data_IF_471649831360
#
_entry.id   IF_471649831360
#
_cell.length_a   1.000
_cell.length_b   1.000
_cell.length_c   1.000
_cell.angle_alpha   90.00
_cell.angle_beta   90.00
_cell.angle_gamma   90.00
#
_symmetry.space_group_name_H-M   'P 1'
#
loop_
_entity.id
_entity.type
_entity.pdbx_description
1 polymer ?
#
# COMPACT_ATOMS: atom_id res chain seq x y z
N UNK A 1 -11.04 19.58 11.24
CA UNK A 1 -10.06 19.88 11.60
C UNK A 1 -9.74 19.19 13.13
N UNK A 2 -8.99 18.20 12.83
CA UNK A 2 -8.81 17.35 14.03
C UNK A 2 -7.60 18.10 14.91
N UNK A 3 -7.87 18.53 16.45
CA UNK A 3 -7.06 19.60 17.35
C UNK A 3 -5.78 18.97 17.67
N UNK A 4 -4.93 18.85 17.57
CA UNK A 4 -3.16 18.21 17.89
C UNK A 4 -3.19 17.99 19.26
N UNK A 5 -4.26 18.09 20.22
CA UNK A 5 -4.02 17.79 21.42
C UNK A 5 -4.83 17.03 21.64
N UNK A 6 -5.75 16.09 20.73
CA UNK A 6 -6.05 14.61 20.84
C UNK A 6 -5.30 13.42 20.43
N UNK A 7 -4.01 13.45 20.24
CA UNK A 7 -3.23 12.83 19.90
C UNK A 7 -1.69 12.76 20.40
N UNK A 8 -1.68 14.13 21.09
CA UNK A 8 -0.89 14.39 22.54
C UNK A 8 -0.47 13.63 23.97
N UNK A 9 -1.51 13.18 23.93
CA UNK A 9 -1.69 12.37 25.54
C UNK A 9 0.44 11.28 25.66
N UNK A 10 0.43 11.73 27.10
CA UNK A 10 1.54 10.77 27.13
C UNK A 10 1.63 9.25 26.92
N UNK A 11 2.59 8.38 26.33
CA UNK A 11 2.81 7.27 25.89
C UNK A 11 2.12 5.90 26.48
N UNK A 12 1.31 5.40 26.71
CA UNK A 12 1.26 4.22 27.18
C UNK A 12 1.67 3.23 27.05
N UNK A 13 2.38 2.38 27.65
CA UNK A 13 3.74 1.60 26.78
C UNK A 13 2.78 0.46 26.42
N UNK A 14 2.97 0.09 25.34
CA UNK A 14 2.34 -0.58 24.81
C UNK A 14 3.38 -1.96 24.57
N UNK A 15 4.51 -2.16 24.30
CA UNK A 15 5.42 -2.94 24.85
C UNK A 15 5.56 -4.15 25.86
N UNK A 16 4.67 -2.97 26.92
CA UNK A 16 4.49 -4.18 28.51
C UNK A 16 3.44 -4.92 28.39
N UNK A 17 1.99 -4.93 27.36
CA UNK A 17 1.46 -5.37 26.80
C UNK A 17 1.80 -7.03 26.34
N UNK A 18 2.80 -6.72 25.65
CA UNK A 18 3.15 -8.37 25.09
C UNK A 18 3.83 -9.14 25.65
N UNK A 19 4.11 -8.42 26.74
CA UNK A 19 5.04 -9.23 28.11
C UNK A 19 4.25 -10.26 28.54
N UNK A 20 3.11 -9.98 29.06
CA UNK A 20 1.22 -10.63 29.44
C UNK A 20 0.81 -11.42 28.44
N UNK A 21 1.44 -11.34 27.36
CA UNK A 21 0.36 -12.23 26.46
C UNK A 21 1.32 -13.94 26.25
N UNK A 22 2.26 -13.55 26.42
CA UNK A 22 2.79 -15.08 26.64
C UNK A 22 2.30 -15.95 27.13
N UNK A 23 0.96 -16.57 27.22
CA UNK A 23 0.91 -17.58 28.32
C UNK A 23 0.23 -18.52 27.29
N UNK A 24 1.18 -19.61 26.80
CA UNK A 24 1.11 -21.16 26.42
C UNK A 24 -0.48 -21.82 27.44
N UNK A 25 -1.41 -21.93 26.65
CA UNK A 25 -2.48 -23.02 26.95
C UNK A 25 -2.22 -24.66 26.88
N UNK A 26 -1.67 -24.89 28.21
CA UNK A 26 -2.10 -26.04 28.75
C UNK A 26 -1.32 -26.56 29.70
N UNK A 27 -1.03 -27.09 30.90
CA UNK A 27 -2.47 -28.34 31.06
C UNK A 27 -3.11 -28.32 32.57
N UNK A 28 -4.29 -28.42 32.91
CA UNK A 28 -5.16 -29.01 33.53
C UNK A 28 -4.68 -30.39 34.40
N UNK A 29 -3.70 -30.63 35.27
CA UNK A 29 -3.83 -32.02 35.48
C UNK A 29 -3.69 -31.72 37.08
N UNK A 30 -4.86 -32.96 37.78
CA UNK A 30 -5.49 -33.31 38.77
C UNK A 30 -4.26 -33.60 39.89
N UNK A 31 -4.50 -33.62 41.35
CA UNK A 31 -3.50 -33.66 42.14
C UNK A 31 -2.77 -34.86 42.84
N UNK A 32 -2.09 -35.30 43.35
CA UNK A 32 -1.54 -35.95 44.65
C UNK A 32 -0.32 -35.91 44.86
N UNK A 33 -0.05 -35.34 46.19
CA UNK A 33 0.21 -35.73 47.46
C UNK A 33 1.77 -36.02 47.71
N UNK A 34 2.28 -35.23 48.53
CA UNK A 34 3.46 -35.57 49.43
C UNK A 34 4.90 -36.71 49.02
N UNK A 35 5.52 -36.10 49.10
CA UNK A 35 6.51 -36.57 49.44
C UNK A 35 8.43 -36.49 49.79
N UNK A 36 8.96 -35.17 50.48
CA UNK A 36 10.47 -35.46 50.76
C UNK A 36 10.81 -36.36 51.14
N UNK A 37 12.44 -36.69 51.49
CA UNK A 37 13.25 -35.83 51.92
C UNK A 37 14.66 -35.64 50.81
N UNK A 38 15.44 -34.20 51.20
CA UNK A 38 16.70 -34.31 51.24
C UNK A 38 17.92 -35.38 51.10
N UNK A 39 18.89 -34.75 50.35
CA UNK A 39 20.90 -34.75 51.12
C UNK A 39 21.54 -34.42 49.81
N UNK A 40 22.20 -33.55 49.67
CA UNK A 40 23.79 -33.16 50.15
C UNK A 40 24.71 -33.20 49.04
N UNK A 41 25.43 -32.19 48.95
CA UNK A 41 26.94 -32.44 48.52
C UNK A 41 27.57 -32.87 47.66
N UNK A 42 27.99 -32.16 46.52
CA UNK A 42 29.23 -31.86 45.59
C UNK A 42 29.70 -31.02 45.07
N UNK A 43 30.80 -30.27 45.76
CA UNK A 43 32.07 -29.30 44.80
C UNK A 43 32.77 -29.90 44.07
N UNK A 44 33.39 -29.68 42.84
CA UNK A 44 34.17 -29.77 42.01
C UNK A 44 34.42 -29.09 41.00
N UNK A 45 35.83 -28.25 41.26
CA UNK A 45 36.26 -27.45 40.24
C UNK A 45 37.62 -28.26 38.91
N UNK A 46 37.98 -27.62 38.27
CA UNK A 46 39.09 -27.48 37.27
C UNK A 46 38.77 -27.96 36.56
N UNK A 47 39.16 -27.17 34.77
CA UNK A 47 40.41 -27.01 34.54
C UNK A 47 40.55 -27.62 33.10
N UNK A 48 41.32 -27.09 32.33
CA UNK A 48 42.15 -25.96 31.53
C UNK A 48 42.47 -26.39 30.14
N UNK A 49 43.09 -25.19 29.76
CA UNK A 49 43.71 -25.41 28.21
C UNK A 49 43.35 -25.85 27.03
N UNK A 50 43.65 -25.15 25.69
CA UNK A 50 44.17 -24.36 24.94
C UNK A 50 44.53 -24.87 23.18
N UNK A 51 45.04 -23.94 22.66
CA UNK A 51 45.69 -23.75 21.45
C UNK A 51 44.89 -23.89 19.80
N UNK A 52 45.80 -22.37 19.58
CA UNK A 52 45.19 -22.12 18.11
C UNK A 52 47.25 -22.51 16.98
N UNK A 53 47.68 -22.28 16.13
CA UNK A 53 47.50 -22.48 14.60
C UNK A 53 48.83 -22.64 14.55
N UNK A 54 49.15 -22.34 12.79
CA UNK A 54 48.91 -21.19 12.39
C UNK A 54 48.58 -21.26 10.62
N UNK A 55 48.10 -20.00 10.42
CA UNK A 55 49.01 -19.97 8.81
C UNK A 55 48.59 -20.00 7.63
N UNK A 56 48.06 -19.54 6.29
CA UNK A 56 49.04 -18.71 5.28
C UNK A 56 48.43 -17.41 4.63
N UNK A 57 49.38 -16.65 4.34
CA UNK A 57 48.77 -15.22 3.30
C UNK A 57 49.10 -16.23 1.75
N UNK A 58 49.05 -15.24 1.01
CA UNK A 58 49.65 -14.48 0.19
C UNK A 58 48.80 -13.08 -1.09
N UNK A 59 48.72 -12.10 -0.93
CA UNK A 59 48.67 -11.60 -2.47
C UNK A 59 47.73 -11.40 -3.44
N UNK A 60 47.01 -10.21 -3.42
CA UNK A 60 46.74 -8.69 -4.28
C UNK A 60 47.40 -8.82 -5.83
N UNK A 61 46.33 -8.41 -6.22
CA UNK A 61 46.74 -7.50 -7.82
C UNK A 61 45.67 -6.47 -7.70
N UNK A 62 45.64 -5.12 -7.85
CA UNK A 62 44.93 -3.61 -8.39
C UNK A 62 44.92 -3.81 -9.92
N UNK A 63 43.75 -3.21 -10.69
CA UNK A 63 44.03 -2.50 -11.31
C UNK A 63 42.91 -1.16 -11.19
N UNK A 64 42.81 -0.08 -11.37
CA UNK A 64 42.05 1.06 -11.47
C UNK A 64 42.26 1.44 -12.98
N UNK A 65 41.74 2.25 -13.50
CA UNK A 65 41.76 3.04 -14.62
C UNK A 65 40.80 2.51 -15.94
N UNK A 66 40.15 3.56 -16.60
CA UNK A 66 39.29 4.78 -16.65
C UNK A 66 38.28 5.08 -17.37
N UNK A 67 37.85 6.03 -17.31
CA UNK A 67 36.49 6.79 -18.15
C UNK A 67 37.07 6.65 -19.58
N UNK A 68 36.09 6.85 -20.27
CA UNK A 68 35.91 7.64 -21.47
C UNK A 68 34.47 7.88 -21.76
N UNK A 69 34.51 9.27 -21.86
CA UNK A 69 33.64 10.09 -22.71
C UNK A 69 33.69 10.40 -24.12
N UNK A 70 32.62 9.98 -24.39
CA UNK A 70 32.64 10.46 -26.23
C UNK A 70 31.08 11.19 -26.09
N UNK A 71 30.88 12.53 -25.79
CA UNK A 71 30.49 13.27 -26.94
C UNK A 71 30.50 13.02 -28.38
N UNK A 72 29.57 13.05 -29.51
CA UNK A 72 29.07 13.73 -30.65
C UNK A 72 28.14 13.32 -31.36
N UNK A 73 27.21 14.00 -31.96
CA UNK A 73 26.43 13.65 -33.42
C UNK A 73 25.27 13.92 -33.70
N UNK A 74 24.79 15.25 -33.43
CA UNK A 74 23.61 15.72 -34.00
C UNK A 74 23.66 15.45 -35.69
N UNK A 75 22.41 14.26 -35.91
CA UNK A 75 22.25 14.21 -37.46
C UNK A 75 20.69 14.11 -37.79
N UNK A 76 20.08 15.37 -38.33
CA UNK A 76 18.89 15.14 -39.09
C UNK A 76 18.30 13.78 -40.39
N UNK A 77 17.41 13.63 -40.23
CA UNK A 77 16.61 13.10 -41.47
C UNK A 77 15.00 13.83 -41.35
N UNK A 78 15.07 14.51 -41.82
CA UNK A 78 13.55 15.06 -42.22
C UNK A 78 12.98 13.25 -43.35
N UNK A 79 11.54 13.31 -43.17
CA UNK A 79 10.98 12.53 -44.38
C UNK A 79 9.73 13.17 -43.98
N UNK A 80 8.84 13.86 -44.65
CA UNK A 80 7.83 14.68 -44.73
C UNK A 80 6.95 13.45 -45.35
N UNK A 81 5.17 13.13 -44.70
CA UNK A 81 4.66 12.65 -45.41
C UNK A 81 3.02 13.31 -45.14
N UNK A 82 2.77 14.66 -46.46
CA UNK A 82 1.82 15.13 -46.33
C UNK A 82 0.54 13.76 -46.74
N UNK A 83 -0.61 13.88 -45.91
CA UNK A 83 -1.84 13.35 -46.98
C UNK A 83 -2.67 13.90 -46.63
N UNK A 84 -3.83 14.67 -47.51
CA UNK A 84 -4.78 15.26 -47.61
C UNK A 84 -6.00 15.13 -46.74
N UNK A 85 -6.48 16.08 -46.71
CA UNK A 85 -8.15 16.62 -46.30
C UNK A 85 -9.08 16.55 -47.18
N UNK A 86 -9.90 15.51 -47.04
CA UNK A 86 -11.64 15.66 -47.84
C UNK A 86 -12.38 15.86 -46.64
N UNK A 87 -13.42 16.64 -46.82
CA UNK A 87 -14.52 17.13 -46.23
C UNK A 87 -15.53 17.10 -46.57
N UNK A 88 -17.14 15.99 -46.28
CA UNK A 88 -18.36 16.19 -46.54
C UNK A 88 -19.10 16.31 -45.43
N UNK A 89 -19.37 17.65 -44.57
CA UNK A 89 -20.56 17.53 -45.03
C UNK A 89 -22.27 17.13 -44.11
N UNK A 90 -22.81 18.08 -43.07
CA UNK A 90 -23.50 17.47 -42.30
C UNK A 90 -25.01 16.96 -43.23
N UNK A 91 -25.99 16.19 -42.58
CA UNK A 91 -27.39 16.30 -43.13
C UNK A 91 -28.03 15.89 -41.45
N UNK A 92 -29.54 17.07 -41.59
CA UNK A 92 -29.69 17.56 -39.80
C UNK A 92 -31.00 16.93 -39.99
N UNK A 93 -31.32 16.29 -39.53
CA UNK A 93 -33.20 16.15 -39.77
C UNK A 93 -33.54 16.08 -38.66
N UNK A 94 -34.60 17.38 -38.66
CA UNK A 94 -35.35 17.27 -37.55
C UNK A 94 -36.99 17.11 -37.43
N UNK A 95 -37.65 16.28 -36.64
CA UNK A 95 -39.10 15.98 -36.66
C UNK A 95 -39.50 16.34 -35.04
N UNK A 96 -39.77 17.59 -34.90
CA UNK A 96 -41.17 18.14 -33.72
C UNK A 96 -42.39 17.55 -33.68
N UNK A 97 -42.93 16.86 -32.36
CA UNK A 97 -44.16 16.82 -32.27
C UNK A 97 -44.48 16.60 -30.87
N UNK A 98 -44.22 17.85 -29.80
CA UNK A 98 -45.54 18.48 -29.81
C UNK A 98 -46.52 17.80 -28.62
N UNK A 99 -46.62 18.21 -27.33
CA UNK A 99 -46.77 17.92 -26.09
C UNK A 99 -48.72 17.90 -26.03
N UNK A 100 -48.94 17.07 -24.88
CA UNK A 100 -50.29 17.58 -24.50
C UNK A 100 -50.30 16.48 -23.14
N UNK A 101 -50.99 16.81 -22.28
CA UNK A 101 -51.85 16.36 -20.65
C UNK A 101 -53.38 16.99 -20.49
N UNK A 102 -53.68 16.58 -19.67
CA UNK A 102 -53.96 15.39 -18.85
C UNK A 102 -55.17 14.82 -18.65
N UNK A 103 -55.41 13.97 -17.07
CA UNK A 103 -56.15 14.43 -16.23
C UNK A 103 -55.64 13.55 -15.07
N UNK A 104 -56.02 14.33 -13.55
CA UNK A 104 -55.51 13.69 -12.15
C UNK A 104 -56.77 12.81 -11.95
N UNK A 105 -56.64 12.27 -11.38
CA UNK A 105 -57.34 12.58 -9.53
C UNK A 105 -56.84 12.67 -8.27
N UNK A 106 -56.97 13.06 -7.37
CA UNK A 106 -56.57 13.58 -5.99
C UNK A 106 -56.78 12.06 -5.34
N UNK A 107 -56.20 12.42 -4.46
CA UNK A 107 -56.64 11.21 -3.02
C UNK A 107 -55.09 10.70 -2.09
N UNK A 108 -54.78 11.66 -0.86
CA UNK A 108 -53.61 11.47 -0.31
C UNK A 108 -53.83 10.60 0.67
N UNK A 109 -52.10 10.35 1.19
CA UNK A 109 -52.02 10.41 2.61
C UNK A 109 -50.01 10.35 2.23
N UNK A 110 -50.11 11.37 3.68
CA UNK A 110 -47.84 11.38 3.59
C UNK A 110 -47.54 10.61 4.71
N UNK A 111 -46.96 9.97 4.10
CA UNK A 111 -45.35 10.10 4.00
C UNK A 111 -44.73 10.34 5.39
N UNK A 112 -43.58 9.13 5.79
CA UNK A 112 -42.82 8.69 6.90
C UNK A 112 -41.83 8.06 5.66
N UNK A 113 -41.15 8.96 4.68
CA UNK A 113 -39.88 8.26 3.79
C UNK A 113 -38.79 9.75 4.12
N UNK A 114 -37.86 9.48 4.51
CA UNK A 114 -36.60 10.34 4.71
C UNK A 114 -35.82 10.34 3.18
N UNK A 115 -36.23 11.23 2.87
CA UNK A 115 -35.21 11.39 1.38
C UNK A 115 -33.55 11.27 1.46
N UNK A 116 -33.63 9.78 1.39
CA UNK A 116 -32.30 9.26 0.66
C UNK A 116 -31.71 10.18 -0.19
N UNK A 117 -30.93 11.26 -0.26
CA UNK A 117 -30.34 12.32 -0.57
C UNK A 117 -29.19 11.31 -1.49
N UNK A 118 -29.74 12.30 -2.71
CA UNK A 118 -28.53 11.88 -3.71
C UNK A 118 -27.45 11.73 -3.95
N UNK A 119 -26.17 11.95 -2.42
CA UNK A 119 -25.20 11.46 -2.40
C UNK A 119 -24.81 9.88 -2.04
N UNK A 120 -25.95 9.01 -1.63
CA UNK A 120 -25.59 8.02 -1.20
C UNK A 120 -25.77 6.90 -2.28
N UNK A 121 -25.97 7.27 -3.96
CA UNK A 121 -25.78 6.66 -4.59
C UNK A 121 -24.16 6.88 -5.59
N UNK A 122 -23.68 8.15 -5.38
CA UNK A 122 -22.46 8.59 -5.95
C UNK A 122 -21.27 7.90 -5.02
N UNK A 123 -21.41 7.43 -4.06
CA UNK A 123 -20.46 6.88 -2.86
C UNK A 123 -20.52 4.88 -3.55
N UNK A 124 -21.11 4.52 -4.42
CA UNK A 124 -21.26 3.22 -4.82
C UNK A 124 -19.68 2.93 -6.15
N UNK A 125 -20.05 4.59 -6.95
CA UNK A 125 -19.74 4.38 -8.36
C UNK A 125 -17.83 5.12 -8.56
N UNK A 126 -17.09 4.69 -7.00
CA UNK A 126 -15.84 5.37 -7.09
C UNK A 126 -14.57 4.66 -7.02
N UNK A 127 -13.26 4.95 -6.59
CA UNK A 127 -12.24 4.28 -5.70
C UNK A 127 -11.71 5.09 -4.80
N UNK A 128 -11.15 4.65 -4.02
CA UNK A 128 -10.02 4.95 -3.26
C UNK A 128 -8.51 4.57 -3.83
N UNK A 129 -7.60 5.55 -4.21
CA UNK A 129 -6.33 4.79 -4.46
C UNK A 129 -5.69 4.54 -3.31
N UNK A 130 -5.84 2.99 -3.10
CA UNK A 130 -4.78 2.24 -1.37
C UNK A 130 -3.45 3.01 -1.38
N UNK A 131 -2.84 3.15 -2.32
CA UNK A 131 -1.69 3.39 -2.51
C UNK A 131 -0.82 3.81 -3.32
N UNK A 132 0.00 5.38 -2.47
CA UNK A 132 0.42 6.24 -3.54
C UNK A 132 1.65 7.36 -2.17
N UNK A 133 2.30 7.71 -2.76
CA UNK A 133 3.52 8.23 -2.19
C UNK A 133 3.45 9.90 -1.87
N UNK A 134 2.49 10.40 -1.73
CA UNK A 134 2.30 12.02 -2.06
C UNK A 134 3.63 12.54 -1.53
N UNK A 135 3.94 12.55 -0.71
CA UNK A 135 5.66 13.16 -0.47
C UNK A 135 6.72 13.09 -1.30
N UNK A 136 6.93 11.86 -1.74
CA UNK A 136 7.80 11.45 -2.92
C UNK A 136 7.54 12.40 -4.34
N UNK A 137 6.03 12.26 -4.45
CA UNK A 137 5.31 12.76 -5.87
C UNK A 137 5.67 13.75 -5.86
N UNK A 138 5.09 14.81 -4.47
CA UNK A 138 5.41 16.34 -4.64
C UNK A 138 7.04 16.57 -4.39
N UNK A 139 8.08 16.11 -3.95
CA UNK A 139 9.12 16.39 -3.91
C UNK A 139 9.72 16.11 -5.92
N UNK A 140 9.39 15.25 -6.18
CA UNK A 140 9.86 14.46 -7.58
C UNK A 140 9.26 15.61 -8.62
N UNK A 141 7.86 16.46 -8.15
CA UNK A 141 7.46 17.32 -9.23
C UNK A 141 8.22 18.82 -8.58
N UNK A 142 8.84 19.05 -7.57
CA UNK A 142 9.06 20.22 -6.89
C UNK A 142 7.90 21.07 -6.43
N UNK A 143 6.77 20.40 -6.15
CA UNK A 143 5.55 21.24 -5.85
C UNK A 143 5.21 21.41 -4.55
N UNK A 144 4.92 22.44 -4.46
CA UNK A 144 4.58 22.88 -3.00
C UNK A 144 3.31 23.61 -2.51
N UNK A 145 2.23 22.70 -1.43
CA UNK A 145 0.74 23.25 -2.21
C UNK A 145 0.18 22.35 -1.23
N UNK A 146 -1.39 22.18 -1.38
CA UNK A 146 -2.60 21.53 -0.75
C UNK A 146 -2.63 20.60 -1.69
N UNK A 147 -3.50 19.19 -1.44
CA UNK A 147 -3.35 18.20 -2.13
C UNK A 147 -5.03 19.06 -3.12
N UNK A 148 -5.93 20.02 -2.54
CA UNK A 148 -7.20 20.62 -3.46
C UNK A 148 -6.15 21.29 -4.46
N UNK A 149 -4.82 22.30 -4.02
CA UNK A 149 -4.58 22.71 -5.46
C UNK A 149 -3.69 21.73 -6.23
N UNK A 150 -3.35 20.62 -5.82
CA UNK A 150 -2.65 19.41 -7.11
C UNK A 150 -3.55 19.12 -7.83
N UNK A 151 -5.12 18.93 -7.10
CA UNK A 151 -5.93 18.32 -8.01
C UNK A 151 -6.24 19.32 -9.69
N UNK A 152 -6.60 20.67 -8.78
CA UNK A 152 -7.12 21.84 -9.65
C UNK A 152 -6.06 22.15 -10.85
N UNK A 153 -4.53 21.79 -10.45
CA UNK A 153 -3.61 21.58 -12.15
C UNK A 153 -3.84 20.31 -12.20
N UNK A 154 -4.23 19.17 -11.97
CA UNK A 154 -4.37 17.88 -12.71
C UNK A 154 -5.37 17.82 -13.13
N UNK A 155 -6.83 18.88 -13.24
CA UNK A 155 -8.27 18.68 -13.15
C UNK A 155 -8.68 17.82 -14.32
N UNK A 156 -7.40 17.62 -15.44
CA UNK A 156 -8.04 17.03 -16.76
C UNK A 156 -7.83 15.57 -16.39
N UNK A 157 -6.69 15.20 -15.48
CA UNK A 157 -6.43 13.56 -15.08
C UNK A 157 -6.89 13.12 -14.12
N UNK A 158 -7.88 13.98 -13.16
CA UNK A 158 -8.21 13.47 -12.04
C UNK A 158 -9.96 13.22 -11.96
N UNK A 159 -10.27 11.67 -12.64
CA UNK A 159 -11.44 11.55 -12.59
C UNK A 159 -12.90 11.51 -11.67
N UNK A 160 -14.01 11.66 -11.83
CA UNK A 160 -15.32 11.91 -11.43
C UNK A 160 -15.20 10.74 -10.11
N UNK A 161 -14.82 9.43 -10.61
CA UNK A 161 -14.77 8.45 -9.63
C UNK A 161 -13.77 8.68 -8.62
N UNK A 162 -13.03 9.87 -8.85
CA UNK A 162 -12.10 9.44 -7.35
C UNK A 162 -12.59 9.87 -6.15
N UNK A 163 -12.34 9.19 -5.31
CA UNK A 163 -12.59 9.71 -3.82
C UNK A 163 -11.78 9.64 -2.75
N UNK A 164 -10.87 9.33 -3.12
CA UNK A 164 -9.88 9.81 -2.36
C UNK A 164 -8.32 8.67 -2.46
N UNK A 165 -7.51 8.97 -1.49
CA UNK A 165 -5.94 7.83 -1.07
C UNK A 165 -5.68 8.05 -0.60
N UNK A 166 -5.47 6.86 -0.11
CA UNK A 166 -4.07 6.56 1.51
C UNK A 166 -2.76 6.81 0.71
N UNK A 167 -2.01 7.93 0.90
CA UNK A 167 -0.88 8.11 1.01
C UNK A 167 0.52 7.54 2.29
N UNK A 168 1.19 6.76 1.76
CA UNK A 168 2.22 6.18 2.57
C UNK A 168 3.57 6.49 2.54
N UNK A 169 3.68 6.77 3.76
CA UNK A 169 4.79 7.25 4.66
C UNK A 169 5.55 6.11 5.19
N UNK A 170 6.33 5.85 4.39
CA UNK A 170 7.57 4.63 4.72
C UNK A 170 8.91 4.96 5.27
N UNK A 171 9.60 5.88 4.85
CA UNK A 171 10.69 6.29 5.30
C UNK A 171 10.52 7.05 6.67
N UNK A 172 10.57 6.69 7.50
CA UNK A 172 10.57 7.19 9.14
C UNK A 172 11.41 8.42 9.10
N UNK A 173 12.35 8.55 8.63
CA UNK A 173 13.61 9.84 8.50
C UNK A 173 12.51 11.25 8.12
N UNK A 174 11.79 11.07 7.54
CA UNK A 174 11.13 12.48 6.68
C UNK A 174 9.81 12.85 7.63
N UNK A 175 9.44 12.11 8.64
CA UNK A 175 8.03 12.53 9.66
C UNK A 175 8.58 13.88 10.43
N UNK A 176 9.59 14.28 10.55
CA UNK A 176 10.02 15.41 10.84
C UNK A 176 9.53 16.66 9.95
N UNK A 177 9.12 16.66 8.94
CA UNK A 177 8.83 17.77 7.88
C UNK A 177 8.19 18.26 7.89
N UNK A 178 6.52 17.97 8.86
CA UNK A 178 5.17 18.44 8.79
C UNK A 178 4.82 18.23 7.72
N UNK A 179 5.18 17.51 6.47
CA UNK A 179 4.18 17.43 5.38
C UNK A 179 3.06 16.26 5.40
N UNK A 180 3.56 15.62 6.31
CA UNK A 180 2.38 14.58 6.42
C UNK A 180 1.11 14.91 7.26
N UNK A 181 1.66 16.17 8.43
CA UNK A 181 0.55 16.33 8.89
C UNK A 181 -0.56 17.42 7.84
N UNK A 182 -0.12 18.07 7.06
CA UNK A 182 -0.62 19.12 6.21
C UNK A 182 -1.04 18.12 5.38
N UNK A 183 -0.90 17.12 4.70
CA UNK A 183 -1.42 16.56 3.72
C UNK A 183 -2.90 15.55 4.41
N UNK A 184 -2.53 15.33 5.43
CA UNK A 184 -3.54 14.36 6.38
C UNK A 184 -4.60 15.83 6.96
N UNK A 185 -4.65 16.88 6.99
CA UNK A 185 -5.21 18.07 6.76
C UNK A 185 -6.50 18.27 5.80
N UNK A 186 -5.97 18.25 4.70
CA UNK A 186 -6.75 17.63 3.70
C UNK A 186 -7.87 16.62 3.29
N UNK A 187 -9.01 17.04 2.44
CA UNK A 187 -10.20 16.22 1.93
C UNK A 187 -9.48 15.14 1.41
N UNK A 188 -10.13 14.03 1.55
CA UNK A 188 -10.06 12.87 0.99
C UNK A 188 -8.17 11.75 0.85
N UNK A 189 -7.75 13.08 2.11
CA UNK A 189 -6.19 12.04 1.92
C UNK A 189 -6.46 11.38 3.33
N UNK A 190 -5.74 9.77 3.46
CA UNK A 190 -5.68 9.34 4.69
C UNK A 190 -3.90 9.11 4.45
N UNK A 191 -3.42 8.39 5.80
CA UNK A 191 -2.37 8.27 5.69
C UNK A 191 -2.00 6.63 6.48
N UNK A 192 -0.76 5.81 5.73
CA UNK A 192 -0.39 4.76 6.33
C UNK A 192 1.17 5.22 6.63
N UNK A 193 1.66 4.35 7.91
CA UNK A 193 3.07 4.91 8.74
C UNK A 193 3.61 3.58 8.32
N UNK A 194 5.05 3.81 7.90
CA UNK A 194 5.65 2.27 8.10
C UNK A 194 6.99 2.79 8.02
N UNK A 195 7.92 1.66 8.04
CA UNK A 195 9.19 1.69 7.81
C UNK A 195 9.78 0.65 6.77
N UNK A 196 9.79 1.34 5.57
CA UNK A 196 10.07 -0.03 3.82
C UNK A 196 11.17 -0.53 4.46
N UNK A 197 11.59 -1.91 3.60
CA UNK A 197 12.97 -2.56 3.62
C UNK A 197 14.11 -1.63 3.35
N UNK A 198 13.76 -1.36 2.60
CA UNK A 198 14.95 0.39 2.12
C UNK A 198 15.49 1.15 3.62
N UNK A 199 14.61 1.46 4.37
CA UNK A 199 14.96 2.17 5.52
C UNK A 199 15.15 1.35 6.98
N UNK A 200 15.08 -0.09 6.43
CA UNK A 200 15.16 -0.59 7.77
C UNK A 200 16.29 -0.39 8.71
N UNK A 201 17.92 -0.52 8.04
CA UNK A 201 19.03 -0.11 8.53
C UNK A 201 18.37 1.51 9.77
N UNK A 202 17.85 2.59 9.17
CA UNK A 202 17.81 3.65 9.63
C UNK A 202 16.65 3.58 10.80
N UNK A 203 16.16 2.59 11.33
CA UNK A 203 14.99 2.37 12.05
C UNK A 203 15.39 2.66 13.16
N UNK A 204 15.45 3.11 14.43
CA UNK A 204 15.94 3.28 15.48
C UNK A 204 14.41 3.40 16.53
N UNK A 205 14.79 3.53 17.91
CA UNK A 205 13.58 4.09 19.06
C UNK A 205 13.11 5.89 18.73
N UNK A 206 14.25 6.35 18.25
CA UNK A 206 13.86 7.73 17.97
C UNK A 206 12.69 7.79 16.59
N UNK A 207 13.05 6.79 15.33
CA UNK A 207 11.68 6.66 14.70
C UNK A 207 10.66 5.95 15.06
N UNK A 208 10.78 4.83 15.58
CA UNK A 208 9.80 4.15 16.22
C UNK A 208 8.98 5.11 16.50
N UNK A 209 9.30 6.02 17.92
CA UNK A 209 8.76 6.60 18.53
C UNK A 209 8.23 7.77 17.75
N UNK A 210 8.18 8.60 16.65
CA UNK A 210 7.80 9.55 16.07
C UNK A 210 6.90 8.52 14.63
N UNK A 211 6.65 7.62 14.06
CA UNK A 211 6.05 6.63 13.67
C UNK A 211 5.01 6.59 14.64
N UNK A 212 4.87 6.08 15.79
CA UNK A 212 4.05 5.52 16.52
C UNK A 212 3.12 7.25 17.42
N UNK A 213 3.65 8.16 17.16
CA UNK A 213 3.39 9.32 17.20
C UNK A 213 2.16 9.90 15.92
N UNK A 214 2.61 9.64 14.78
CA UNK A 214 1.81 10.01 13.33
C UNK A 214 0.83 8.64 13.26
N UNK A 215 0.50 7.81 13.84
CA UNK A 215 -0.22 7.08 13.79
C UNK A 215 -1.59 6.88 14.84
N UNK A 216 -1.35 7.82 15.70
CA UNK A 216 -2.22 8.42 16.62
C UNK A 216 -3.65 9.57 15.57
N UNK A 217 -2.85 9.99 14.79
CA UNK A 217 -3.79 10.73 13.55
C UNK A 217 -5.05 10.18 13.34
N UNK A 218 -6.26 10.35 13.32
CA UNK A 218 -7.28 9.87 13.52
C UNK A 218 -7.34 9.57 11.53
N UNK A 219 -6.78 9.93 11.34
CA UNK A 219 -6.70 9.89 9.24
C UNK A 219 -5.36 9.08 8.85
N UNK A 220 -4.28 8.80 9.84
CA UNK A 220 -3.57 7.16 9.89
C UNK A 220 -4.41 6.37 9.90
N UNK A 221 -4.77 5.38 8.97
CA UNK A 221 -5.88 4.40 8.60
C UNK A 221 -5.21 3.02 8.27
N UNK A 222 -3.67 2.86 8.27
CA UNK A 222 -2.90 1.98 8.45
C UNK A 222 -1.70 1.55 8.85
N UNK A 223 -1.09 0.57 9.02
CA UNK A 223 0.61 0.73 9.65
C UNK A 223 1.38 0.11 8.38
N UNK A 224 2.67 0.66 8.09
CA UNK A 224 2.98 0.36 6.56
C UNK A 224 3.01 1.56 5.74
N UNK A 225 3.88 1.21 4.60
CA UNK A 225 4.72 -0.03 4.29
C UNK A 225 5.64 -0.42 5.02
N UNK A 226 5.72 -1.52 5.19
CA UNK A 226 6.62 -2.56 5.55
C UNK A 226 6.41 -3.64 5.01
N UNK A 227 7.81 -4.79 5.19
CA UNK A 227 8.39 -5.96 4.02
C UNK A 227 9.28 -6.05 4.39
N UNK A 228 9.56 -7.12 3.19
CA UNK A 228 10.71 -7.31 2.91
C UNK A 228 10.96 -7.48 1.41
N UNK A 229 12.52 -6.89 0.98
CA UNK A 229 12.81 -6.81 -0.13
C UNK A 229 13.89 -7.17 -1.12
N UNK A 230 13.93 -8.71 -1.37
CA UNK A 230 15.49 -9.01 -1.68
C UNK A 230 16.12 -8.92 -3.33
N UNK A 231 15.47 -7.90 -3.56
CA UNK A 231 15.64 -7.31 -5.17
C UNK A 231 17.08 -6.48 -4.90
N UNK A 232 17.91 -6.47 -6.02
CA UNK A 232 19.22 -5.43 -5.88
C UNK A 232 18.91 -4.39 -5.63
N UNK A 233 17.77 -3.71 -5.99
CA UNK A 233 17.95 -2.43 -5.58
C UNK A 233 17.62 -1.99 -3.57
N UNK A 234 17.39 -3.21 -2.78
CA UNK A 234 17.34 -2.98 -1.37
C UNK A 234 18.90 -3.45 -1.00
N UNK A 235 19.79 -2.32 -0.68
CA UNK A 235 20.66 -2.41 0.20
C UNK A 235 20.53 -2.59 1.29
N UNK A 236 20.25 -2.78 2.14
CA UNK A 236 19.51 -3.05 3.22
C UNK A 236 20.09 -4.11 3.73
N UNK A 237 20.72 -4.94 4.93
CA UNK A 237 20.84 -6.16 4.81
C UNK A 237 19.83 -7.05 5.13
N UNK A 238 19.41 -8.06 4.67
CA UNK A 238 18.58 -8.99 5.38
C UNK A 238 17.91 -9.22 6.50
N UNK A 239 18.66 -9.63 7.56
CA UNK A 239 18.66 -9.94 8.80
C UNK A 239 17.95 -8.49 9.73
N UNK A 240 18.28 -7.32 9.12
CA UNK A 240 17.71 -5.64 9.39
C UNK A 240 16.51 -5.61 8.87
N UNK A 241 15.95 -6.11 7.46
CA UNK A 241 14.95 -6.16 7.13
C UNK A 241 13.93 -6.81 8.18
N UNK A 242 14.57 -8.04 8.47
CA UNK A 242 13.22 -9.68 9.28
C UNK A 242 13.37 -8.48 10.64
N UNK A 243 14.04 -7.95 11.13
CA UNK A 243 14.36 -7.63 12.60
C UNK A 243 13.25 -6.26 12.68
N UNK A 244 13.02 -5.36 11.85
CA UNK A 244 12.13 -4.56 11.32
C UNK A 244 10.89 -4.62 10.81
N UNK A 245 11.03 -5.50 10.31
CA UNK A 245 9.68 -5.83 9.67
C UNK A 245 8.76 -6.77 11.02
N UNK A 246 9.69 -7.79 11.86
CA UNK A 246 8.94 -8.53 13.06
C UNK A 246 8.10 -7.41 14.26
N UNK A 247 9.26 -6.36 14.11
CA UNK A 247 8.70 -5.34 14.81
C UNK A 247 7.99 -4.20 14.71
N UNK A 248 7.74 -4.26 13.71
CA UNK A 248 6.58 -3.24 12.98
C UNK A 248 5.19 -4.12 12.88
N UNK A 249 5.28 -5.88 12.84
CA UNK A 249 4.08 -6.28 12.65
C UNK A 249 3.62 -6.79 14.49
N UNK A 250 4.59 -7.00 15.47
CA UNK A 250 3.66 -6.61 16.99
C UNK A 250 3.27 -4.82 17.24
N UNK A 251 3.95 -4.44 16.86
CA UNK A 251 3.44 -3.14 16.82
C UNK A 251 2.04 -2.59 15.99
N UNK A 252 1.94 -3.27 15.16
CA UNK A 252 0.81 -2.83 14.72
C UNK A 252 -0.57 -3.67 14.60
N UNK A 253 -0.13 -4.82 15.32
CA UNK A 253 -1.38 -5.81 15.42
C UNK A 253 -1.40 -5.50 17.02
N UNK A 254 -0.91 -5.24 17.85
CA UNK A 254 -0.96 -4.47 19.45
C UNK A 254 -2.33 -2.80 19.08
N UNK A 255 -1.74 -2.06 17.89
CA UNK A 255 -2.54 -1.04 17.91
C UNK A 255 -4.02 -1.61 17.10
N UNK A 256 -4.07 -2.53 16.51
CA UNK A 256 -5.30 -2.72 15.83
C UNK A 256 -5.34 -2.49 14.63
N UNK A 257 -4.32 -1.93 13.81
CA UNK A 257 -4.06 -1.16 12.66
C UNK A 257 -3.99 -2.56 11.22
N UNK A 258 -4.91 -1.94 10.08
CA UNK A 258 -4.68 -3.12 8.96
C UNK A 258 -2.56 -2.77 8.56
N UNK A 259 -2.39 -3.87 7.65
CA UNK A 259 -1.04 -3.94 7.68
C UNK A 259 -0.74 -3.73 5.92
N UNK A 260 0.02 -2.78 5.70
CA UNK A 260 0.32 -2.29 4.35
C UNK A 260 1.62 -3.34 4.18
N UNK A 261 1.76 -4.48 2.86
CA UNK A 261 3.03 -5.52 3.58
C UNK A 261 3.63 -5.17 2.11
N UNK A 262 4.41 -4.75 1.75
CA UNK A 262 5.82 -4.58 0.80
C UNK A 262 6.23 -6.56 0.86
N UNK A 263 6.41 -6.70 -0.39
CA UNK A 263 7.18 -8.15 -0.42
C UNK A 263 7.64 -7.85 -1.63
N UNK A 264 8.95 -8.40 -2.36
CA UNK A 264 9.70 -8.40 -3.77
C UNK A 264 10.93 -9.67 -3.86
N UNK A 265 10.76 -10.43 -3.92
CA UNK A 265 11.52 -11.78 -4.24
C UNK A 265 11.70 -12.47 -2.47
N UNK A 266 10.39 -12.51 -1.90
CA UNK A 266 11.04 -12.71 -0.37
C UNK A 266 9.03 -12.97 -0.11
N UNK A 267 8.30 -14.18 -0.58
CA UNK A 267 6.94 -14.07 -0.67
C UNK A 267 7.07 -15.50 0.54
N UNK A 268 7.85 -16.36 0.51
CA UNK A 268 8.27 -17.07 1.34
C UNK A 268 8.93 -17.22 2.81
N UNK A 269 9.93 -15.83 3.32
CA UNK A 269 10.12 -15.82 4.06
C UNK A 269 9.28 -14.60 4.75
N UNK A 270 8.50 -14.14 4.14
CA UNK A 270 6.90 -12.90 4.40
C UNK A 270 6.60 -13.84 5.11
N UNK A 271 5.70 -15.19 4.75
CA UNK A 271 4.79 -15.79 4.94
C UNK A 271 5.35 -16.50 6.44
N UNK A 272 6.52 -17.15 6.28
CA UNK A 272 6.44 -17.98 7.86
C UNK A 272 7.30 -16.76 8.71
N UNK A 273 7.35 -15.56 8.47
CA UNK A 273 7.52 -14.35 9.38
C UNK A 273 5.96 -13.98 9.75
N UNK A 274 4.77 -13.84 8.93
CA UNK A 274 3.97 -13.26 9.43
C UNK A 274 3.15 -14.26 10.30
N UNK A 275 3.30 -15.59 9.52
CA UNK A 275 2.72 -16.85 10.74
C UNK A 275 3.00 -16.41 12.07
N UNK A 276 3.97 -16.11 12.69
CA UNK A 276 4.45 -15.83 13.96
C UNK A 276 4.10 -14.95 14.59
N UNK A 277 3.31 -13.78 13.70
CA UNK A 277 3.13 -12.17 14.61
C UNK A 277 1.68 -11.96 14.38
N UNK A 278 0.97 -12.25 13.17
CA UNK A 278 -0.18 -11.90 12.74
C UNK A 278 -1.26 -12.92 13.46
N UNK A 279 -2.50 -12.77 13.27
CA UNK A 279 -3.57 -13.59 13.78
C UNK A 279 -3.74 -13.58 12.09
N UNK A 280 -4.73 -15.08 11.95
CA UNK A 280 -5.30 -15.15 10.27
C UNK A 280 -6.17 -14.75 9.63
N UNK A 281 -7.19 -14.14 10.57
CA UNK A 281 -7.86 -13.30 10.44
C UNK A 281 -7.83 -11.84 10.35
N UNK A 282 -6.30 -11.30 10.42
CA UNK A 282 -6.06 -9.94 9.85
C UNK A 282 -6.34 -9.22 9.33
N UNK A 283 -6.27 -7.93 9.17
CA UNK A 283 -6.63 -7.05 8.08
C UNK A 283 -5.39 -6.58 7.14
N UNK A 284 -4.89 -7.67 6.26
CA UNK A 284 -3.62 -7.42 5.23
C UNK A 284 -4.14 -6.27 3.89
N UNK A 285 -3.31 -5.26 3.82
CA UNK A 285 -3.44 -5.11 1.90
C UNK A 285 -1.37 -5.69 1.69
N UNK A 286 -1.94 -6.64 0.73
CA UNK A 286 -0.27 -7.03 -0.25
C UNK A 286 -0.22 -5.84 -0.89
N UNK A 287 0.84 -5.24 -1.08
CA UNK A 287 0.48 -3.94 -2.10
C UNK A 287 1.45 -4.34 -3.48
N UNK A 288 1.41 -3.87 -4.37
CA UNK A 288 1.92 -3.52 -5.75
C UNK A 288 2.48 -4.98 -6.01
N UNK A 289 1.21 -5.89 -6.19
CA UNK A 289 1.47 -7.29 -6.31
C UNK A 289 1.69 -7.80 -7.90
N UNK A 290 2.76 -7.91 -8.45
CA UNK A 290 3.18 -8.18 -9.70
C UNK A 290 3.96 -9.45 -9.84
N UNK A 291 3.32 -10.58 -9.40
CA UNK A 291 4.08 -12.33 -9.31
C UNK A 291 2.92 -12.64 -9.64
N UNK A 292 2.97 -14.13 -9.89
CA UNK A 292 2.05 -15.36 -10.13
C UNK A 292 1.26 -15.20 -9.16
N UNK A 293 0.06 -16.21 -9.37
CA UNK A 293 -1.00 -16.69 -8.68
C UNK A 293 -0.12 -17.75 -7.49
N UNK A 294 0.58 -18.79 -7.95
CA UNK A 294 1.39 -19.99 -7.30
C UNK A 294 2.33 -19.46 -5.48
N UNK A 295 2.79 -17.69 -6.19
CA UNK A 295 3.54 -16.86 -5.47
C UNK A 295 2.88 -16.31 -4.02
N UNK A 296 1.37 -15.93 -4.12
CA UNK A 296 -0.07 -15.23 -3.62
C UNK A 296 -0.94 -15.78 -2.91
N UNK A 297 -0.86 -17.49 -3.42
CA UNK A 297 -1.77 -18.38 -2.90
C UNK A 297 -1.76 -18.81 -1.97
N UNK A 298 -0.51 -18.81 -1.11
CA UNK A 298 -0.55 -19.58 0.48
C UNK A 298 -0.36 -18.49 1.21
N UNK A 299 -0.55 -17.49 1.02
CA UNK A 299 -0.69 -16.44 1.64
C UNK A 299 -2.47 -16.04 1.74
N UNK A 300 -3.05 -15.79 0.81
CA UNK A 300 -4.55 -15.77 0.33
C UNK A 300 -5.16 -17.20 1.14
N UNK A 301 -4.58 -17.84 1.35
CA UNK A 301 -5.02 -19.13 1.92
C UNK A 301 -4.85 -19.59 3.75
N UNK A 302 -3.60 -18.96 3.96
CA UNK A 302 -3.59 -18.81 5.41
C UNK A 302 -4.19 -17.11 6.04
N UNK A 303 -4.35 -16.57 5.32
CA UNK A 303 -4.83 -15.05 5.72
C UNK A 303 -6.61 -14.85 4.97
N UNK A 304 -7.30 -15.07 5.30
CA UNK A 304 -8.61 -15.12 4.90
C UNK A 304 -9.25 -13.65 4.84
N UNK A 305 -8.66 -12.68 5.59
CA UNK A 305 -8.70 -10.90 4.98
C UNK A 305 -7.92 -10.15 4.81
N UNK A 306 -6.82 -11.04 3.48
CA UNK A 306 -5.99 -10.29 2.71
C UNK A 306 -6.97 -9.46 1.57
N UNK A 307 -6.36 -8.44 0.91
CA UNK A 307 -6.94 -7.98 -0.27
C UNK A 307 -5.19 -7.83 -1.10
N UNK A 308 -5.22 -8.03 -1.71
CA UNK A 308 -4.29 -7.52 -3.38
C UNK A 308 -4.20 -6.90 -3.80
N UNK A 309 -3.29 -5.80 -3.83
CA UNK A 309 -3.14 -4.18 -4.45
C UNK A 309 -2.41 -4.35 -5.80
N UNK A 310 -2.93 -3.50 -7.04
CA UNK A 310 -2.91 -3.91 -8.04
C UNK A 310 -2.32 -2.39 -8.81
N UNK A 311 -1.60 -1.86 -9.53
CA UNK A 311 -1.53 -0.89 -9.71
C UNK A 311 -1.17 -0.77 -11.47
N UNK A 312 -1.21 0.12 -11.86
CA UNK A 312 -1.17 0.43 -14.17
C UNK A 312 0.16 -0.30 -14.42
N UNK A 313 0.94 -1.20 -13.99
CA UNK A 313 1.66 -2.34 -14.44
C UNK A 313 0.94 -3.06 -15.07
N UNK A 314 -0.55 -3.13 -14.51
CA UNK A 314 -1.15 -4.40 -15.41
C UNK A 314 -1.74 -3.75 -17.14
N UNK A 315 -1.61 -2.41 -17.27
CA UNK A 315 -1.56 -1.79 -18.48
C UNK A 315 -0.42 -2.15 -19.39
N UNK A 316 1.10 -2.41 -18.99
CA UNK A 316 1.96 -3.17 -19.91
C UNK A 316 2.13 -4.46 -20.11
N UNK A 317 2.44 -3.84 -21.40
CA UNK A 317 2.57 -5.83 -22.33
C UNK A 317 3.47 -7.57 -21.43
N UNK A 318 4.38 -6.71 -20.98
CA UNK A 318 4.97 -7.20 -19.87
C UNK A 318 4.54 -8.23 -18.92
N UNK A 319 4.07 -7.07 -18.38
CA UNK A 319 2.75 -7.75 -17.36
C UNK A 319 1.64 -9.07 -17.09
N UNK A 320 2.38 -9.68 -17.69
CA UNK A 320 1.48 -11.13 -18.08
C UNK A 320 1.47 -11.72 -17.18
N UNK A 321 1.92 -12.33 -15.89
CA UNK A 321 2.24 -12.96 -14.66
C UNK A 321 0.67 -12.48 -13.80
N UNK A 322 1.17 -11.10 -13.45
CA UNK A 322 0.43 -10.60 -12.89
C UNK A 322 -1.30 -10.25 -13.00
N UNK A 323 -1.73 -10.75 -14.82
CA UNK A 323 -2.89 -10.66 -15.21
C UNK A 323 -3.01 -11.86 -15.07
N UNK A 324 -2.70 -12.62 -15.16
CA UNK A 324 -2.83 -14.38 -14.83
C UNK A 324 -3.09 -14.21 -13.36
N UNK A 325 -2.51 -13.99 -12.62
CA UNK A 325 -3.29 -14.07 -10.88
C UNK A 325 -4.42 -13.62 -11.04
N UNK A 326 -4.38 -11.99 -11.27
CA UNK A 326 -5.74 -11.21 -11.36
C UNK A 326 -6.49 -11.99 -11.41
N UNK A 327 -6.54 -12.61 -13.04
CA UNK A 327 -7.66 -13.47 -13.17
C UNK A 327 -8.32 -14.33 -12.08
N UNK A 328 -7.50 -15.09 -11.61
CA UNK A 328 -7.47 -16.62 -10.31
C UNK A 328 -8.48 -15.62 -8.93
N UNK A 329 -7.31 -14.67 -8.50
CA UNK A 329 -7.75 -13.89 -6.94
C UNK A 329 -9.27 -13.63 -7.33
N UNK A 330 -10.02 -14.02 -6.18
CA UNK A 330 -11.42 -13.60 -6.48
C UNK A 330 -11.66 -11.44 -6.34
N UNK A 331 -13.11 -11.47 -6.93
CA UNK A 331 -12.37 -9.69 -6.99
C UNK A 331 -12.60 -8.93 -5.65
N UNK A 332 -13.50 -9.86 -4.66
CA UNK A 332 -13.59 -9.47 -3.42
C UNK A 332 -12.13 -9.29 -2.63
N UNK A 333 -11.39 -9.74 -3.13
CA UNK A 333 -9.62 -10.25 -2.67
C UNK A 333 -8.94 -8.52 -3.28
N UNK A 334 -9.39 -8.13 -4.01
CA UNK A 334 -8.76 -6.74 -4.93
C UNK A 334 -9.33 -5.57 -5.03
N UNK A 335 -7.94 -4.69 -4.47
CA UNK A 335 -7.88 -3.50 -4.00
C UNK A 335 -7.28 -2.42 -5.40
N UNK A 336 -7.60 -1.03 -5.54
CA UNK A 336 -7.00 -0.78 -6.29
C UNK A 336 -6.09 0.60 -5.96
N UNK A 337 -4.63 0.59 -6.52
CA UNK A 337 -3.47 1.32 -6.44
C UNK A 337 -3.00 2.23 -7.53
N UNK A 338 -2.27 3.45 -7.34
CA UNK A 338 -1.13 3.79 -8.22
C UNK A 338 0.48 3.25 -8.10
N UNK A 339 0.53 3.24 -6.71
CA UNK A 339 1.57 3.68 -6.32
C UNK A 339 2.73 4.76 -7.01
N UNK A 340 1.72 6.04 -6.79
CA UNK A 340 2.12 7.11 -7.37
C UNK A 340 3.27 7.88 -6.36
N UNK A 341 4.54 8.37 -6.88
CA UNK A 341 4.58 9.21 -8.68
C UNK A 341 5.29 7.75 -9.42
N UNK A 342 5.04 6.59 -9.10
CA UNK A 342 5.45 5.46 -10.21
C UNK A 342 4.50 4.94 -10.81
N UNK A 343 4.54 3.89 -11.53
CA UNK A 343 3.94 2.97 -12.49
C UNK A 343 2.49 4.21 -13.58
N UNK A 344 3.20 5.49 -13.89
CA UNK A 344 2.57 5.99 -14.95
C UNK A 344 2.01 4.86 -15.85
N UNK A 345 0.59 5.30 -15.84
CA UNK A 345 -0.42 3.74 -17.08
C UNK A 345 0.14 4.13 -18.48
N UNK A 346 0.04 3.19 -19.26
CA UNK A 346 0.91 2.94 -20.65
C UNK A 346 -0.29 4.03 -21.55
N UNK A 347 -1.50 4.16 -21.28
CA UNK A 347 -2.34 5.07 -22.29
C UNK A 347 -2.21 6.56 -21.71
N UNK A 348 -1.16 6.48 -20.80
CA UNK A 348 -1.64 7.99 -20.42
C UNK A 348 0.43 8.54 -20.94
N UNK A 349 -0.25 9.91 -21.47
CA UNK A 349 1.11 10.47 -22.35
C UNK A 349 1.74 10.82 -21.27
N UNK A 350 3.27 11.17 -21.06
CA UNK A 350 4.31 11.96 -20.34
C UNK A 350 3.73 13.46 -20.46
N UNK A 351 3.18 13.99 -22.04
CA UNK A 351 3.00 15.16 -21.96
C UNK A 351 2.36 15.49 -21.08
N UNK A 352 1.04 15.03 -20.72
CA UNK A 352 0.03 15.11 -19.85
C UNK A 352 0.58 15.07 -18.67
N UNK A 353 0.77 14.26 -18.18
CA UNK A 353 1.51 13.63 -16.62
C UNK A 353 2.83 12.94 -16.66
N UNK A 354 3.98 13.86 -16.05
CA UNK A 354 5.02 13.26 -16.23
C UNK A 354 5.42 11.63 -15.17
N UNK A 355 4.36 12.11 -13.86
CA UNK A 355 4.62 11.38 -12.68
C UNK A 355 2.95 10.73 -12.92
N UNK A 356 2.72 9.12 -12.44
CA UNK A 356 1.33 8.77 -11.48
C UNK A 356 1.01 9.78 -10.79
N UNK A 357 -0.21 10.52 -10.58
CA UNK A 357 -0.91 10.82 -9.37
C UNK A 357 -1.89 9.93 -9.18
N UNK A 358 -2.59 10.09 -7.88
CA UNK A 358 -3.78 9.20 -7.42
C UNK A 358 -5.09 9.07 -7.84
N UNK A 359 -5.32 9.94 -8.79
CA UNK A 359 -6.79 10.06 -9.92
C UNK A 359 -6.65 8.91 -10.62
N UNK A 360 -4.93 8.40 -11.55
CA UNK A 360 -4.81 7.87 -12.49
C UNK A 360 -5.48 5.97 -12.25
N UNK A 361 -5.18 5.55 -10.94
CA UNK A 361 -6.21 4.52 -10.55
C UNK A 361 -7.04 4.18 -11.09
N UNK A 362 -8.05 4.56 -12.02
CA UNK A 362 -9.25 4.37 -12.83
C UNK A 362 -8.87 3.78 -13.95
N UNK A 363 -7.18 4.16 -14.66
CA UNK A 363 -6.49 3.26 -15.54
C UNK A 363 -6.57 1.43 -15.17
N UNK A 364 -6.47 1.36 -13.86
CA UNK A 364 -6.03 0.42 -13.24
C UNK A 364 -7.09 -0.18 -13.17
N UNK A 365 -8.24 0.02 -12.51
CA UNK A 365 -9.65 -0.23 -12.40
C UNK A 365 -10.19 -0.64 -14.10
N UNK A 366 -10.16 0.17 -14.61
CA UNK A 366 -10.31 -0.79 -16.26
C UNK A 366 -9.98 -1.82 -16.47
N UNK A 367 -8.69 -1.83 -16.60
CA UNK A 367 -7.91 -3.05 -16.73
C UNK A 367 -8.62 -3.91 -15.87
N UNK A 368 -8.91 -4.13 -14.34
CA UNK A 368 -8.99 -5.38 -13.70
C UNK A 368 -10.68 -5.67 -14.48
N UNK A 369 -11.67 -4.61 -14.51
CA UNK A 369 -12.87 -4.87 -14.97
C UNK A 369 -12.59 -6.06 -16.56
N UNK A 370 -11.55 -5.19 -17.39
CA UNK A 370 -11.64 -6.15 -18.48
C UNK A 370 -11.16 -7.73 -18.36
N UNK A 371 -10.22 -7.40 -17.33
CA UNK A 371 -9.65 -8.92 -16.97
C UNK A 371 -10.32 -9.72 -16.80
N UNK A 372 -11.16 -8.69 -15.39
CA UNK A 372 -12.18 -10.05 -14.82
C UNK A 372 -13.94 -10.41 -15.79
N UNK A 373 -13.49 -9.91 -16.47
CA UNK A 373 -14.57 -9.91 -17.47
C UNK A 373 -16.54 -9.15 -16.79
N UNK A 374 -16.07 -7.97 -16.16
CA UNK A 374 -17.10 -7.63 -15.39
C UNK A 374 -17.03 -6.32 -15.35
N UNK A 375 -18.60 -5.11 -15.79
CA UNK A 375 -19.28 -4.23 -15.78
C UNK A 375 -17.76 -3.03 -14.91
N UNK A 376 -17.47 -1.77 -15.82
CA UNK A 376 -16.81 -1.10 -14.41
C UNK A 376 -17.21 -0.31 -13.39
N UNK A 377 -18.85 -0.56 -13.56
CA UNK A 377 -19.42 -0.13 -12.63
C UNK A 377 -20.03 -0.87 -10.97
N UNK A 378 -19.83 -2.31 -11.65
CA UNK A 378 -19.54 -3.34 -10.58
C UNK A 378 -18.13 -3.43 -9.96
N UNK A 379 -17.82 -3.46 -11.04
CA UNK A 379 -15.52 -3.67 -10.46
C UNK A 379 -15.43 -2.04 -9.40
N UNK A 380 -15.98 -0.79 -9.85
CA UNK A 380 -15.61 0.23 -9.22
C UNK A 380 -16.29 -0.06 -6.82
N UNK A 381 -17.96 -0.43 -7.79
CA UNK A 381 -18.23 -0.70 -6.47
C UNK A 381 -17.77 -2.22 -5.17
N UNK A 382 -16.99 -2.72 -6.01
CA UNK A 382 -16.82 -4.06 -5.19
C UNK A 382 -15.40 -3.55 -4.64
N UNK A 383 -14.39 -2.74 -5.78
CA UNK A 383 -12.96 -2.15 -4.77
C UNK A 383 -13.47 -1.51 -3.92
N UNK A 384 -14.32 -0.73 -3.87
CA UNK A 384 -14.87 0.30 -3.45
C UNK A 384 -14.99 -0.15 -1.73
N UNK A 385 -15.91 -0.90 -1.83
CA UNK A 385 -16.37 -2.45 -0.21
C UNK A 385 -15.36 -2.89 0.08
N UNK A 386 -14.48 -3.36 -1.21
CA UNK A 386 -12.91 -4.03 0.06
C UNK A 386 -12.33 -3.25 0.48
N UNK A 387 -11.73 -1.49 0.02
CA UNK A 387 -11.22 -1.02 0.61
C UNK A 387 -11.89 -0.22 1.73
N UNK A 388 -12.97 -0.57 1.67
CA UNK A 388 -14.07 0.03 3.27
C UNK A 388 -13.64 -1.04 4.15
N UNK A 389 -13.86 -1.95 3.72
CA UNK A 389 -13.68 -3.26 4.66
C UNK A 389 -12.02 -3.63 5.56
N UNK A 390 -11.45 -2.88 4.44
CA UNK A 390 -10.25 -3.39 5.00
C UNK A 390 -9.77 -2.13 5.76
N UNK A 391 -9.50 -0.70 5.60
CA UNK A 391 -9.15 0.26 6.33
C UNK A 391 -10.45 1.44 7.19
N UNK A 392 -11.78 0.05 6.79
CA UNK A 392 -12.91 1.20 7.76
C UNK A 392 -13.30 2.69 7.11
N UNK A 393 -13.17 2.96 5.91
CA UNK A 393 -13.05 3.74 4.95
C UNK A 393 -14.10 4.38 3.93
#
# INVERSE_FOLDING_TARGET
>A
MYPPHLYSSPWRDYASYWASSLKTPGHASVGSSQDTPTAQVGTSSHGLLSDYPPTSTVSSQSTSRDLEAADEGRSQNSRSLRFSRSSIEEVKEKRTFREESPPRPCGGQASGSLPRSHWESSLEEGFIDTHCHLDMLYSKLSFKGTFTKFRKIYSSSFPKEFQGCISDFCDPRTLTDCLWEELLKEDLVWGAFGCHPHFARYYSESQERNLLQALRHPKAVAFGEMGLDYSYKCTTPVPEQHKVFERQLQLAVSLKKPLVIHCREADEDLLDIMKKFVPSDYKIHRHCFTGSYPVIEPLLKYFPNMSVGFTAVLTYSSAWEARDALKQIPLERIIVETDAPYFLPRQVPKSLCQYAHPGLALHTVREIARVKDEPLSRTLATLRENTSRLYNL
#
